data_IF_279896030398
#
_entry.id   IF_279896030398
#
_cell.length_a   1.000
_cell.length_b   1.000
_cell.length_c   1.000
_cell.angle_alpha   90.00
_cell.angle_beta   90.00
_cell.angle_gamma   90.00
#
_symmetry.space_group_name_H-M   'P 1'
#
loop_
_entity.id
_entity.type
_entity.pdbx_description
1 polymer ?
#
# COMPACT_ATOMS: atom_id res chain seq x y z
N UNK A 1 -11.69 26.92 -14.43
CA UNK A 1 -12.72 25.74 -13.74
C UNK A 1 -10.87 24.05 -13.78
N UNK A 2 -10.16 24.06 -12.64
CA UNK A 2 -9.37 23.17 -12.56
C UNK A 2 -9.62 21.92 -12.49
N UNK A 3 -9.83 20.92 -13.80
CA UNK A 3 -10.52 19.71 -13.63
C UNK A 3 -9.47 18.20 -12.93
N UNK A 4 -9.76 17.12 -12.29
CA UNK A 4 -9.26 16.23 -11.91
C UNK A 4 -8.93 15.35 -12.78
N UNK A 5 -7.32 15.11 -13.16
CA UNK A 5 -7.27 14.10 -14.13
C UNK A 5 -8.06 12.89 -13.88
N UNK A 6 -8.27 12.17 -12.80
CA UNK A 6 -8.82 11.27 -12.37
C UNK A 6 -10.54 11.13 -11.55
N UNK A 7 -11.35 10.82 -11.76
CA UNK A 7 -12.48 10.57 -11.04
C UNK A 7 -12.47 10.05 -9.98
N UNK A 8 -11.54 9.09 -9.36
CA UNK A 8 -11.61 8.95 -7.87
C UNK A 8 -11.01 9.51 -7.27
N UNK A 9 -9.64 10.77 -7.39
CA UNK A 9 -9.60 11.72 -7.01
C UNK A 9 -10.62 12.91 -6.35
N UNK A 10 -11.01 13.14 -7.57
CA UNK A 10 -12.30 14.27 -7.43
C UNK A 10 -13.12 13.87 -6.43
N UNK A 11 -13.73 12.56 -6.32
CA UNK A 11 -14.62 12.04 -5.17
C UNK A 11 -13.56 11.87 -4.06
N UNK A 12 -12.37 11.42 -3.97
CA UNK A 12 -11.64 11.37 -2.73
C UNK A 12 -11.52 13.00 -2.08
N UNK A 13 -11.18 14.07 -2.53
CA UNK A 13 -11.42 15.24 -2.56
C UNK A 13 -13.02 15.82 -2.03
N UNK A 14 -13.93 15.48 -2.16
CA UNK A 14 -15.12 15.60 -2.01
C UNK A 14 -15.49 15.45 -0.76
N UNK A 15 -14.85 13.84 -0.09
CA UNK A 15 -15.18 12.76 0.80
C UNK A 15 -14.40 13.43 1.76
N UNK A 16 -13.26 14.00 1.92
CA UNK A 16 -12.59 14.68 2.70
C UNK A 16 -12.90 15.67 2.91
N UNK A 17 -13.46 16.56 1.92
CA UNK A 17 -14.34 17.83 2.61
C UNK A 17 -15.23 17.94 3.36
N UNK A 18 -15.92 16.82 2.77
CA UNK A 18 -17.24 16.26 4.18
C UNK A 18 -17.08 15.71 5.52
N UNK A 19 -16.17 14.69 5.62
CA UNK A 19 -15.35 14.29 6.85
C UNK A 19 -14.92 15.65 7.87
N UNK A 20 -14.26 16.87 7.15
CA UNK A 20 -13.80 17.73 7.31
C UNK A 20 -14.66 18.99 7.20
N UNK A 21 -15.10 19.05 7.51
CA UNK A 21 -16.42 20.83 7.24
C UNK A 21 -15.70 21.71 7.33
N UNK A 22 -14.70 21.91 9.13
CA UNK A 22 -13.56 22.89 9.66
C UNK A 22 -12.50 23.66 8.76
N UNK A 23 -11.85 22.44 7.85
CA UNK A 23 -10.76 22.89 6.91
C UNK A 23 -10.68 23.94 6.67
N UNK A 24 -9.71 24.81 6.84
CA UNK A 24 -9.47 25.76 6.45
C UNK A 24 -9.74 26.28 4.81
N UNK A 25 -10.03 27.61 4.53
CA UNK A 25 -10.36 27.76 3.18
C UNK A 25 -9.01 27.71 1.98
N UNK A 26 -8.14 28.35 2.96
CA UNK A 26 -6.30 27.86 2.08
C UNK A 26 -5.91 26.71 2.27
N UNK A 27 -6.61 25.38 2.99
CA UNK A 27 -6.25 24.00 3.10
C UNK A 27 -7.02 23.05 2.36
N UNK A 28 -8.19 23.62 2.14
CA UNK A 28 -9.00 23.37 0.85
C UNK A 28 -8.48 22.97 -0.59
N UNK A 29 -8.27 24.59 -0.70
CA UNK A 29 -6.90 24.80 -2.23
C UNK A 29 -6.12 24.34 -2.26
N UNK A 30 -5.44 24.37 -1.81
CA UNK A 30 -3.92 23.56 -1.34
C UNK A 30 -4.07 22.04 -1.52
N UNK A 31 -5.31 21.14 -0.56
CA UNK A 31 -5.59 20.08 -1.67
C UNK A 31 -5.80 19.73 -2.49
N UNK A 32 -6.57 20.23 -3.25
CA UNK A 32 -7.17 20.32 -4.80
C UNK A 32 -6.06 20.34 -5.19
N UNK A 33 -5.20 21.30 -5.21
CA UNK A 33 -4.00 21.72 -6.21
C UNK A 33 -2.82 19.94 -5.69
N UNK A 34 -2.98 19.77 -4.72
CA UNK A 34 -1.86 18.69 -4.93
C UNK A 34 -2.67 17.59 -5.36
N UNK A 35 -3.96 17.16 -5.34
CA UNK A 35 -4.51 15.74 -6.00
C UNK A 35 -5.22 16.18 -7.55
N UNK A 36 -5.03 17.37 -7.96
CA UNK A 36 -6.44 17.66 -8.91
C UNK A 36 -5.03 16.83 -10.65
N UNK A 37 -3.50 16.36 -10.38
CA UNK A 37 -2.34 16.56 -11.56
C UNK A 37 -2.34 15.05 -11.17
N UNK A 38 -2.52 14.00 -9.97
CA UNK A 38 -2.22 13.16 -9.58
C UNK A 38 -3.13 12.10 -11.02
N UNK A 39 -2.29 10.98 -11.34
CA UNK A 39 -2.77 10.20 -11.95
C UNK A 39 -2.50 8.85 -11.77
N UNK A 40 -3.70 8.14 -10.88
CA UNK A 40 -3.55 7.18 -10.09
C UNK A 40 -4.03 5.60 -10.85
N UNK A 41 -3.06 4.56 -10.94
CA UNK A 41 -3.93 3.39 -11.87
C UNK A 41 -5.20 3.54 -11.65
N UNK A 42 -5.63 2.97 -12.81
CA UNK A 42 -7.10 2.50 -12.76
C UNK A 42 -7.23 0.75 -12.48
N UNK A 43 -7.43 0.04 -11.69
CA UNK A 43 -8.01 -1.87 -11.48
C UNK A 43 -7.96 -2.41 -12.75
N UNK A 44 -9.02 -1.89 -13.72
CA UNK A 44 -9.28 -2.41 -15.09
C UNK A 44 -7.98 -1.89 -16.05
N UNK A 45 -7.01 -1.49 -15.60
CA UNK A 45 -6.06 -1.70 -17.04
C UNK A 45 -4.88 -3.00 -16.70
N UNK A 46 -5.50 -4.43 -16.57
CA UNK A 46 -4.92 -5.59 -16.66
C UNK A 46 -3.34 -5.81 -17.27
N UNK A 47 -2.28 -4.92 -16.67
CA UNK A 47 -1.11 -4.97 -16.78
C UNK A 47 -0.40 -5.82 -15.55
N UNK A 48 -0.17 -6.48 -15.67
CA UNK A 48 -0.05 -8.06 -14.57
C UNK A 48 1.57 -7.59 -13.76
N UNK A 49 2.36 -6.57 -14.79
CA UNK A 49 3.67 -5.95 -14.13
C UNK A 49 3.83 -4.84 -12.74
N UNK A 50 2.38 -4.54 -12.73
CA UNK A 50 2.42 -3.60 -11.56
C UNK A 50 1.88 -4.19 -10.28
N UNK A 51 2.62 -3.65 -9.32
CA UNK A 51 2.23 -4.72 -7.83
C UNK A 51 1.67 -3.16 -7.24
N UNK A 52 0.26 -3.27 -7.19
CA UNK A 52 -1.11 -2.28 -6.24
C UNK A 52 -1.06 -2.51 -5.19
N UNK A 53 -1.56 -1.96 -4.85
CA UNK A 53 -1.59 -2.04 -3.25
C UNK A 53 -2.68 -1.10 -3.24
N UNK A 54 -4.03 -1.55 -2.52
CA UNK A 54 -5.53 -1.23 -2.34
C UNK A 54 -5.53 -0.69 -0.63
N UNK A 55 -6.15 0.81 -0.71
CA UNK A 55 -5.75 1.82 0.22
C UNK A 55 -7.12 1.99 0.56
N UNK A 56 -7.78 2.08 1.68
CA UNK A 56 -9.12 2.59 2.21
C UNK A 56 -8.69 3.96 3.13
N UNK A 57 -8.90 5.07 2.61
CA UNK A 57 -8.37 6.37 3.03
C UNK A 57 -9.87 7.30 3.52
N UNK A 58 -9.66 7.70 4.50
CA UNK A 58 -11.27 8.87 4.87
C UNK A 58 -12.27 8.07 4.44
N UNK A 59 -12.25 6.95 3.95
CA UNK A 59 -13.75 6.66 3.47
C UNK A 59 -13.67 6.96 2.16
N UNK A 60 -12.46 7.40 1.48
CA UNK A 60 -12.41 7.78 -0.03
C UNK A 60 -12.91 6.73 -1.15
N UNK A 61 -13.35 4.98 -0.62
CA UNK A 61 -13.65 4.34 -1.29
C UNK A 61 -11.95 3.73 -1.21
N UNK A 62 -11.50 2.94 -2.19
CA UNK A 62 -10.76 2.42 -2.35
C UNK A 62 -9.41 2.97 -3.56
N UNK A 63 -8.28 3.28 -2.89
CA UNK A 63 -7.33 3.89 -3.90
C UNK A 63 -6.22 2.78 -3.94
N UNK A 64 -5.63 3.45 -5.20
CA UNK A 64 -4.61 2.27 -5.80
C UNK A 64 -3.39 3.08 -5.59
N UNK A 65 -2.29 2.72 -5.14
CA UNK A 65 -1.03 2.92 -4.81
C UNK A 65 -0.17 2.04 -6.05
N UNK A 66 0.80 2.46 -6.28
CA UNK A 66 2.04 1.51 -7.55
C UNK A 66 3.27 1.76 -6.59
N UNK A 67 3.37 0.70 -6.53
CA UNK A 67 5.24 -0.03 -6.01
C UNK A 67 6.04 0.10 -7.23
N UNK A 68 7.25 1.18 -6.61
CA UNK A 68 8.75 1.17 -7.57
C UNK A 68 9.15 -0.37 -7.28
N UNK A 69 8.90 -1.70 -8.26
CA UNK A 69 9.21 -2.69 -7.75
C UNK A 69 10.70 -2.89 -8.02
N UNK A 70 11.78 -2.17 -8.95
CA UNK A 70 12.64 -2.40 -9.73
C UNK A 70 13.75 -1.96 -8.35
N UNK A 71 13.20 -0.86 -8.08
CA UNK A 71 14.20 0.12 -6.91
C UNK A 71 13.80 -1.55 -5.82
N UNK A 72 12.76 -1.84 -5.35
CA UNK A 72 12.64 -2.85 -4.05
C UNK A 72 13.55 -4.15 -4.35
N UNK A 73 13.37 -4.37 -5.87
CA UNK A 73 14.16 -5.80 -6.31
C UNK A 73 15.37 -5.35 -6.28
N UNK A 74 16.35 -4.00 -6.54
CA UNK A 74 17.48 -3.70 -6.47
C UNK A 74 18.35 -3.14 -5.35
N UNK A 75 16.94 -2.72 -4.01
CA UNK A 75 17.32 -2.74 -2.79
C UNK A 75 18.22 -4.01 -1.86
N UNK A 76 19.66 -3.41 -1.42
CA UNK A 76 20.53 -4.28 -0.31
C UNK A 76 19.67 -4.28 1.06
N UNK A 77 19.08 -4.41 1.76
CA UNK A 77 18.72 -3.87 3.21
C UNK A 77 19.52 -4.54 4.01
N UNK A 78 20.15 -3.62 4.70
CA UNK A 78 21.06 -3.44 6.18
C UNK A 78 20.21 -4.49 7.09
N UNK A 79 21.34 -5.30 8.15
CA UNK A 79 20.74 -6.35 8.98
C UNK A 79 19.88 -5.61 10.04
N UNK A 80 20.11 -4.06 9.95
CA UNK A 80 19.40 -3.11 11.30
C UNK A 80 17.94 -2.65 10.53
N UNK A 81 17.49 -3.24 9.77
CA UNK A 81 16.13 -2.80 8.52
C UNK A 81 15.50 -3.86 8.99
N UNK A 82 15.82 -5.08 9.50
CA UNK A 82 14.73 -6.56 9.83
C UNK A 82 13.98 -6.49 10.77
N UNK A 83 13.13 -6.88 10.89
CA UNK A 83 12.23 -7.55 12.09
C UNK A 83 11.44 -8.65 11.86
N UNK A 84 11.10 -9.67 13.02
CA UNK A 84 10.41 -10.79 13.34
C UNK A 84 9.42 -10.85 13.44
N UNK A 85 8.41 -11.42 12.61
CA UNK A 85 6.97 -11.44 13.16
C UNK A 85 7.07 -12.62 12.56
N UNK A 86 6.03 -12.74 13.07
CA UNK A 86 5.08 -14.60 13.57
C UNK A 86 3.98 -14.46 12.72
N UNK A 87 3.61 -15.69 11.83
CA UNK A 87 2.55 -15.81 10.69
C UNK A 87 0.97 -15.29 11.75
N UNK A 88 0.96 -15.32 12.84
CA UNK A 88 -0.27 -14.88 13.72
C UNK A 88 -0.58 -13.55 13.65
N UNK A 89 0.32 -12.37 13.58
CA UNK A 89 0.87 -10.63 13.76
C UNK A 89 0.47 -10.87 12.01
N UNK A 90 1.51 -11.45 10.58
CA UNK A 90 1.54 -11.27 9.57
C UNK A 90 -0.03 -11.52 9.09
N UNK A 91 -0.50 -12.61 9.40
CA UNK A 91 -2.12 -12.82 9.21
C UNK A 91 -3.28 -12.47 9.27
N UNK A 92 -3.15 -10.98 9.97
CA UNK A 92 -3.90 -10.15 10.71
C UNK A 92 -3.63 -9.22 9.16
N UNK A 93 -2.77 -8.92 8.78
CA UNK A 93 -2.78 -7.93 7.81
C UNK A 93 -2.64 -8.21 6.48
N UNK A 94 -3.11 -9.73 6.34
CA UNK A 94 -3.45 -9.77 4.67
C UNK A 94 -5.18 -9.56 4.41
N UNK A 95 -5.24 -8.97 3.37
CA UNK A 95 -6.78 -9.26 2.33
C UNK A 95 -7.18 -10.35 1.78
N UNK A 96 -7.98 -11.54 2.90
CA UNK A 96 -8.41 -12.78 2.28
C UNK A 96 -9.21 -12.48 1.10
N UNK A 97 -10.10 -11.25 1.23
CA UNK A 97 -11.12 -10.87 0.13
C UNK A 97 -10.19 -10.40 -1.59
N UNK A 98 -9.29 -9.71 -1.36
CA UNK A 98 -8.29 -9.93 -2.45
C UNK A 98 -8.39 -11.20 -3.39
N UNK A 99 -8.88 -10.93 -4.58
CA UNK A 99 -7.94 -11.74 -5.78
C UNK A 99 -7.04 -12.45 -5.61
N UNK A 100 -5.94 -11.70 -5.90
CA UNK A 100 -4.57 -12.13 -5.89
C UNK A 100 -4.34 -12.76 -4.88
N UNK A 101 -4.78 -12.89 -3.81
CA UNK A 101 -4.86 -13.57 -2.10
C UNK A 101 -5.27 -14.95 -2.39
N UNK A 102 -6.58 -14.68 -2.70
CA UNK A 102 -7.37 -16.07 -2.99
C UNK A 102 -6.99 -17.09 -4.43
N UNK A 103 -6.27 -16.42 -5.31
CA UNK A 103 -5.83 -17.31 -6.37
C UNK A 103 -4.54 -17.89 -5.77
N UNK A 104 -3.52 -16.96 -5.21
CA UNK A 104 -2.44 -17.66 -4.38
C UNK A 104 -2.40 -18.68 -3.58
N UNK A 105 -3.62 -18.70 -2.72
CA UNK A 105 -4.24 -19.56 -1.68
C UNK A 105 -4.82 -20.95 -2.19
N UNK A 106 -5.65 -20.74 -3.57
CA UNK A 106 -6.34 -21.74 -3.86
C UNK A 106 -5.04 -23.08 -4.29
N UNK A 107 -3.89 -21.90 -4.90
CA UNK A 107 -2.69 -22.63 -5.45
C UNK A 107 -1.94 -23.70 -4.61
N UNK A 108 -1.60 -22.90 -3.61
CA UNK A 108 -0.76 -23.62 -2.04
C UNK A 108 -1.41 -24.66 -1.89
N UNK A 109 -3.51 -24.73 -1.97
CA UNK A 109 -3.64 -25.50 -1.34
C UNK A 109 -4.01 -26.73 -2.12
N UNK A 110 -3.71 -26.40 -3.66
CA UNK A 110 -3.47 -27.57 -4.68
C UNK A 110 -1.76 -28.20 -4.86
N UNK A 111 -0.99 -27.79 -3.55
CA UNK A 111 0.14 -28.40 -3.55
C UNK A 111 1.06 -28.02 -4.32
N UNK A 112 0.57 -26.78 -5.22
CA UNK A 112 1.43 -25.51 -6.22
C UNK A 112 2.89 -24.80 -5.34
N UNK A 113 3.85 -25.15 -5.58
CA UNK A 113 5.14 -24.37 -5.11
C UNK A 113 5.09 -22.90 -5.45
N UNK A 114 5.30 -22.18 -4.92
CA UNK A 114 5.48 -20.62 -5.15
C UNK A 114 6.88 -20.43 -5.30
N UNK A 115 7.48 -19.88 -6.51
CA UNK A 115 8.82 -19.46 -6.49
C UNK A 115 8.61 -18.00 -5.87
N UNK A 116 9.84 -18.21 -4.43
CA UNK A 116 10.42 -17.16 -3.47
C UNK A 116 11.71 -16.93 -4.31
N UNK A 117 11.75 -14.89 -4.83
CA UNK A 117 12.42 -14.64 -5.30
C UNK A 117 13.21 -13.89 -4.23
N UNK A 118 13.00 -14.15 -3.08
CA UNK A 118 13.68 -13.68 -1.73
C UNK A 118 13.10 -14.41 -0.34
N UNK A 119 14.44 -14.53 0.50
CA UNK A 119 14.18 -15.06 1.72
C UNK A 119 13.13 -14.73 3.05
N UNK A 120 13.05 -13.40 2.67
CA UNK A 120 12.33 -12.54 3.78
C UNK A 120 11.44 -11.73 3.15
N UNK A 121 10.23 -11.57 4.23
CA UNK A 121 9.07 -10.62 4.09
C UNK A 121 9.00 -9.35 3.71
N UNK A 122 8.34 -8.10 2.75
CA UNK A 122 8.33 -7.02 3.15
C UNK A 122 7.46 -6.54 3.66
N UNK A 123 7.60 -5.35 4.42
CA UNK A 123 6.47 -4.88 5.07
C UNK A 123 6.51 -3.44 4.70
N UNK A 124 5.49 -3.04 4.80
CA UNK A 124 5.64 -1.07 4.46
C UNK A 124 4.42 -0.19 5.68
N UNK A 125 4.90 0.33 6.14
CA UNK A 125 3.86 1.77 6.56
C UNK A 125 4.56 2.64 6.24
N UNK A 126 2.97 2.74 5.35
CA UNK A 126 3.00 4.43 4.89
C UNK A 126 2.99 5.56 6.03
N UNK A 127 3.80 6.82 5.98
CA UNK A 127 3.63 7.72 6.62
C UNK A 127 1.76 8.13 6.82
N UNK A 128 1.51 8.40 8.09
CA UNK A 128 0.35 8.67 8.61
C UNK A 128 -0.76 7.29 8.05
N UNK A 129 -0.62 6.32 8.02
CA UNK A 129 -0.99 4.77 8.24
C UNK A 129 -0.63 3.89 9.47
N UNK A 130 -0.94 3.96 10.33
CA UNK A 130 -0.33 3.07 11.47
C UNK A 130 -1.13 1.62 11.55
N UNK A 131 -0.84 1.41 10.22
CA UNK A 131 -0.90 -0.50 9.84
C UNK A 131 -0.03 -0.87 8.62
N UNK A 132 0.85 -1.76 8.85
CA UNK A 132 1.31 -2.55 8.18
C UNK A 132 0.97 -3.31 7.13
N UNK A 133 1.64 -2.98 5.42
CA UNK A 133 1.15 -3.93 4.64
C UNK A 133 2.23 -4.78 4.07
N UNK A 134 1.48 -5.70 3.30
CA UNK A 134 2.59 -6.97 3.35
C UNK A 134 2.94 -6.21 1.41
N UNK A 135 4.20 -6.18 1.14
CA UNK A 135 4.19 -5.51 -0.41
C UNK A 135 4.66 -6.89 -0.75
N UNK A 136 5.57 -7.97 -0.40
CA UNK A 136 5.96 -9.19 -1.26
C UNK A 136 5.89 -10.15 0.16
N UNK A 137 5.20 -11.11 -0.33
CA UNK A 137 5.28 -12.22 0.78
C UNK A 137 3.84 -13.18 1.20
N UNK A 138 2.88 -12.39 1.09
CA UNK A 138 1.76 -13.04 0.68
C UNK A 138 1.45 -14.59 0.86
N UNK A 139 2.40 -15.20 -0.24
CA UNK A 139 2.19 -16.83 -0.49
C UNK A 139 3.20 -17.54 0.56
N UNK A 140 4.24 -16.83 1.49
CA UNK A 140 5.15 -17.25 1.86
C UNK A 140 4.28 -17.19 3.61
N UNK A 141 3.92 -16.62 3.72
CA UNK A 141 2.34 -16.72 5.00
C UNK A 141 1.75 -17.35 4.65
N UNK A 142 0.75 -17.95 3.86
CA UNK A 142 -0.06 -18.23 3.77
C UNK A 142 0.21 -20.19 3.23
N UNK A 143 1.38 -20.36 3.30
CA UNK A 143 2.08 -21.74 2.78
C UNK A 143 2.41 -22.24 4.52
N UNK A 144 2.60 -20.93 5.43
CA UNK A 144 2.79 -21.29 7.18
C UNK A 144 1.70 -21.67 8.01
N UNK A 145 0.39 -20.91 6.96
CA UNK A 145 -0.96 -20.07 8.18
C UNK A 145 -1.72 -21.09 9.29
N UNK A 146 -1.43 -22.56 8.94
CA UNK A 146 -1.38 -23.28 10.23
C UNK A 146 -0.43 -23.62 11.11
N UNK A 147 0.87 -22.83 11.29
CA UNK A 147 1.84 -22.92 12.08
C UNK A 147 1.93 -21.47 13.00
N UNK A 148 1.25 -20.86 13.33
CA UNK A 148 1.06 -19.33 14.12
C UNK A 148 2.54 -18.66 14.65
N UNK A 149 2.99 -19.62 15.14
CA UNK A 149 4.02 -19.16 15.92
C UNK A 149 5.97 -19.63 15.09
N UNK A 150 5.61 -20.07 13.45
CA UNK A 150 6.22 -19.72 12.38
C UNK A 150 7.01 -18.01 12.55
N UNK A 151 8.16 -17.64 12.64
CA UNK A 151 8.87 -16.53 12.44
C UNK A 151 9.44 -15.92 11.03
N UNK A 152 8.88 -15.09 10.51
CA UNK A 152 9.56 -14.74 9.35
C UNK A 152 10.36 -13.62 9.53
N UNK A 153 11.70 -13.12 9.25
CA UNK A 153 12.42 -11.97 8.83
C UNK A 153 11.60 -11.30 8.01
N UNK A 154 11.40 -9.95 8.42
CA UNK A 154 10.85 -9.01 7.13
C UNK A 154 11.15 -8.04 7.72
N UNK A 155 11.82 -7.70 6.44
CA UNK A 155 12.22 -6.08 5.87
C UNK A 155 11.32 -5.32 5.93
N UNK A 156 11.88 -3.89 7.26
CA UNK A 156 10.84 -3.12 7.37
C UNK A 156 11.19 -1.68 6.50
N UNK A 157 9.89 -1.41 5.32
CA UNK A 157 10.12 0.04 4.38
C UNK A 157 9.25 1.16 5.87
N UNK A 158 9.81 1.83 6.35
CA UNK A 158 9.50 2.84 7.50
C UNK A 158 9.80 3.65 6.91
N UNK A 159 8.59 5.12 8.12
CA UNK A 159 8.98 6.80 7.70
C UNK A 159 9.00 6.60 6.76
N UNK A 160 9.82 8.43 6.15
CA UNK A 160 10.24 8.58 4.83
C UNK A 160 10.45 7.56 4.03
N UNK A 161 11.23 6.66 4.55
CA UNK A 161 12.09 6.04 2.99
C UNK A 161 10.86 4.86 2.34
N UNK A 162 9.84 4.45 2.78
CA UNK A 162 8.98 4.08 2.40
C UNK A 162 8.36 4.70 0.69
N UNK A 163 8.04 6.20 0.83
CA UNK A 163 7.46 6.85 -0.15
C UNK A 163 9.11 6.75 -1.20
N UNK A 164 10.28 6.51 -0.79
CA UNK A 164 11.18 6.63 -2.26
C UNK A 164 11.11 5.05 -3.03
N UNK A 165 9.96 4.27 -2.42
CA UNK A 165 9.84 3.03 -2.99
C UNK A 165 8.29 2.98 -3.63
N UNK A 166 7.98 3.97 -3.91
CA UNK A 166 6.64 4.12 -4.88
C UNK A 166 6.64 4.91 -5.96
N UNK A 167 5.98 4.69 -7.30
CA UNK A 167 5.40 5.36 -7.89
C UNK A 167 5.55 6.84 -8.18
N UNK A 168 5.74 7.93 -8.79
CA UNK A 168 5.38 9.62 -8.83
C UNK A 168 4.41 9.60 -8.08
N UNK A 169 3.36 9.30 -8.79
CA UNK A 169 1.59 9.93 -9.00
C UNK A 169 1.59 9.08 -7.74
N UNK A 170 1.73 7.64 -7.09
CA UNK A 170 1.20 7.30 -5.79
C UNK A 170 2.10 8.11 -4.70
N UNK A 171 3.35 8.42 -4.81
CA UNK A 171 4.19 9.28 -3.92
C UNK A 171 3.67 10.36 -3.60
N UNK A 172 3.15 11.30 -4.85
CA UNK A 172 2.98 12.45 -4.52
C UNK A 172 1.25 12.63 -3.43
N UNK A 173 0.54 11.01 -4.17
CA UNK A 173 -0.76 11.18 -3.21
C UNK A 173 -0.43 10.80 -1.65
N UNK A 174 0.45 9.95 -1.34
CA UNK A 174 0.60 9.90 0.35
C UNK A 174 1.30 10.41 0.70
N UNK A 175 2.39 11.08 -0.05
CA UNK A 175 3.16 12.98 0.40
C UNK A 175 1.70 13.81 0.73
N UNK A 176 0.88 14.08 -0.01
CA UNK A 176 -0.46 14.58 -0.16
C UNK A 176 -1.55 14.18 1.42
N UNK A 177 -1.49 13.29 1.79
CA UNK A 177 -2.28 12.15 2.69
C UNK A 177 -1.60 12.59 4.28
N UNK A 178 -0.12 12.64 4.08
CA UNK A 178 0.16 12.83 4.79
C UNK A 178 0.46 13.85 5.40
N UNK A 179 0.49 14.76 4.86
CA UNK A 179 0.52 16.23 5.10
C UNK A 179 -0.85 16.96 5.63
N UNK A 180 -2.05 16.04 4.81
CA UNK A 180 -3.37 16.07 5.33
C UNK A 180 -3.55 16.01 6.61
N UNK A 181 -2.75 14.68 7.27
CA UNK A 181 -3.09 14.56 8.57
C UNK A 181 -2.22 14.99 9.54
N UNK A 182 -1.34 16.41 9.14
CA UNK A 182 -0.40 16.83 9.96
C UNK A 182 -1.30 18.19 10.24
N UNK A 183 -2.47 18.42 9.70
CA UNK A 183 -3.17 19.52 9.73
C UNK A 183 -4.95 19.47 9.93
N UNK A 184 -5.08 18.43 10.09
CA UNK A 184 -6.39 17.81 10.50
C UNK A 184 -6.01 17.65 12.17
#
# INVERSE_FOLDING_TARGET
>A
MTKFKTKELEHCYHTILNNFPKLKVYNRQKLQERLKDIELPDILSNNHESFYQELNIFNCGTINITWNIEKLLQYEPNECDFEYHTVRELKTIIDFNAPQTREVFNEIKLGLKSQNKRDYIVLAMLPGFPKFLIIDGNHRVLEKINNLDYNFKCFMLADKRVLSFLEPNSRQFIETIYWLNTII
#
